data_IF_203625553295
#
_entry.id   IF_203625553295
#
_cell.length_a   1.000
_cell.length_b   1.000
_cell.length_c   1.000
_cell.angle_alpha   90.00
_cell.angle_beta   90.00
_cell.angle_gamma   90.00
#
_symmetry.space_group_name_H-M   'P 1'
#
loop_
_entity.id
_entity.type
_entity.pdbx_description
1 polymer ?
#
# COMPACT_ATOMS: atom_id res chain seq x y z
N UNK A 1 -3.90 22.20 -19.24
CA UNK A 1 -3.86 22.23 -18.15
C UNK A 1 -4.72 21.61 -16.94
N UNK A 2 -6.05 21.56 -17.18
CA UNK A 2 -7.01 20.38 -16.20
C UNK A 2 -6.40 19.07 -16.37
N UNK A 3 -6.08 18.24 -17.12
CA UNK A 3 -5.00 16.99 -17.43
C UNK A 3 -3.83 16.83 -16.70
N UNK A 4 -3.01 17.96 -16.47
CA UNK A 4 -1.79 17.98 -15.31
C UNK A 4 -2.02 17.88 -14.13
N UNK A 5 -3.28 18.75 -13.68
CA UNK A 5 -3.45 18.57 -12.08
C UNK A 5 -4.14 16.93 -11.49
N UNK A 6 -4.91 16.49 -12.20
CA UNK A 6 -5.41 15.23 -12.16
C UNK A 6 -4.34 13.91 -12.04
N UNK A 7 -3.47 14.52 -13.00
CA UNK A 7 -2.50 13.44 -12.99
C UNK A 7 -1.50 14.12 -11.42
N UNK A 8 -1.23 15.15 -11.48
CA UNK A 8 -0.55 14.91 -10.23
C UNK A 8 -1.29 14.60 -8.84
N UNK A 9 -2.74 14.93 -8.88
CA UNK A 9 -3.12 14.50 -7.19
C UNK A 9 -3.47 12.78 -7.36
N UNK A 10 -3.64 11.81 -8.00
CA UNK A 10 -3.54 10.31 -8.45
C UNK A 10 -2.06 9.72 -8.28
N UNK A 11 -1.12 10.57 -8.39
CA UNK A 11 0.06 9.92 -8.37
C UNK A 11 0.46 10.03 -6.61
N UNK A 12 -0.15 10.47 -5.73
CA UNK A 12 0.46 10.51 -4.42
C UNK A 12 0.29 8.93 -3.96
N UNK A 13 -0.60 8.76 -3.99
CA UNK A 13 -0.90 7.64 -3.07
C UNK A 13 -0.34 6.37 -3.30
N UNK A 14 -0.13 5.90 -4.75
CA UNK A 14 0.88 4.96 -5.46
C UNK A 14 1.82 5.36 -4.72
N UNK A 15 2.59 6.19 -4.72
CA UNK A 15 4.34 7.09 -4.01
C UNK A 15 4.10 6.42 -2.88
N UNK A 16 3.28 6.81 -2.00
CA UNK A 16 3.57 6.40 -0.38
C UNK A 16 3.57 5.09 -1.02
N UNK A 17 2.49 4.29 -1.35
CA UNK A 17 2.78 3.41 -0.98
C UNK A 17 3.82 1.96 -1.52
N UNK A 18 4.36 2.18 -2.47
CA UNK A 18 5.26 1.91 -3.57
C UNK A 18 6.41 1.94 -2.28
N UNK A 19 6.63 3.31 -2.49
CA UNK A 19 7.66 4.16 -1.32
C UNK A 19 8.01 3.08 -0.19
N UNK A 20 6.47 2.72 0.69
CA UNK A 20 6.85 2.62 2.31
C UNK A 20 7.32 0.53 1.83
N UNK A 21 6.57 0.44 1.29
CA UNK A 21 6.52 -1.72 0.68
C UNK A 21 8.02 -1.41 0.33
N UNK A 22 8.38 -0.95 -0.86
CA UNK A 22 9.77 -0.85 -0.97
C UNK A 22 10.97 -0.47 -0.39
N UNK A 23 11.06 0.39 0.94
CA UNK A 23 11.77 0.43 2.09
C UNK A 23 11.51 -0.71 2.79
N UNK A 24 10.34 -1.16 2.91
CA UNK A 24 10.34 -2.49 4.02
C UNK A 24 11.05 -3.75 3.39
N UNK A 25 10.96 -3.76 1.99
CA UNK A 25 11.23 -5.00 1.49
C UNK A 25 13.22 -4.40 1.71
N UNK A 26 13.46 -3.65 1.05
CA UNK A 26 14.87 -2.88 1.23
C UNK A 26 15.58 -3.28 2.55
N UNK A 27 15.12 -3.17 3.72
CA UNK A 27 15.21 -3.55 4.93
C UNK A 27 15.76 -4.73 5.04
N UNK A 28 14.28 -5.58 4.60
CA UNK A 28 14.73 -7.04 4.97
C UNK A 28 15.72 -7.60 4.68
N UNK A 29 15.78 -7.44 3.21
CA UNK A 29 16.85 -7.93 2.46
C UNK A 29 18.61 -6.95 3.20
N UNK A 30 18.79 -6.05 3.08
CA UNK A 30 19.54 -5.47 4.47
C UNK A 30 19.68 -6.53 5.51
N UNK A 31 18.69 -6.21 6.45
CA UNK A 31 19.39 -7.07 7.85
C UNK A 31 19.68 -8.81 7.43
N UNK A 32 19.30 -9.66 6.58
CA UNK A 32 19.29 -10.65 5.71
C UNK A 32 20.92 -10.74 5.48
N UNK A 33 21.37 -9.00 4.49
CA UNK A 33 22.47 -9.34 3.70
C UNK A 33 23.77 -9.29 4.55
N UNK A 34 23.67 -8.30 6.04
CA UNK A 34 24.22 -8.14 7.13
C UNK A 34 24.56 -8.81 8.24
N UNK A 35 23.44 -10.13 8.01
CA UNK A 35 24.27 -11.33 8.93
C UNK A 35 24.36 -11.79 8.20
N UNK A 36 24.66 -12.41 7.10
CA UNK A 36 25.08 -12.99 5.83
C UNK A 36 26.62 -12.93 6.32
N UNK A 37 26.53 -11.30 6.20
CA UNK A 37 28.25 -11.02 6.41
C UNK A 37 28.88 -11.56 7.96
N UNK A 38 28.26 -11.15 8.71
CA UNK A 38 28.37 -11.23 10.09
C UNK A 38 28.81 -12.55 10.71
N UNK A 39 28.36 -13.31 9.69
CA UNK A 39 28.51 -15.11 10.46
C UNK A 39 29.21 -15.50 9.43
N UNK A 40 30.41 -14.51 8.28
CA UNK A 40 31.47 -14.95 7.27
C UNK A 40 30.70 -15.76 6.18
N UNK A 41 29.66 -15.77 6.12
CA UNK A 41 28.97 -16.49 4.36
C UNK A 41 28.22 -15.61 3.45
N UNK A 42 29.31 -14.81 3.23
CA UNK A 42 29.06 -13.87 1.78
C UNK A 42 28.69 -14.69 0.64
N UNK A 43 29.15 -15.92 0.64
CA UNK A 43 28.46 -17.02 -0.77
C UNK A 43 27.17 -17.06 -0.98
N UNK A 44 26.58 -16.77 0.33
CA UNK A 44 24.38 -17.01 0.42
C UNK A 44 24.34 -15.23 -0.07
N UNK A 45 25.15 -14.75 -0.41
CA UNK A 45 24.22 -13.31 -0.61
C UNK A 45 23.70 -13.45 -2.13
N UNK A 46 24.30 -13.85 -3.09
CA UNK A 46 23.34 -14.48 -4.20
C UNK A 46 22.22 -14.86 -4.62
N UNK A 47 22.41 -16.00 -3.55
CA UNK A 47 20.53 -16.68 -3.54
C UNK A 47 19.74 -15.96 -2.48
N UNK A 48 20.01 -14.84 -1.79
CA UNK A 48 19.62 -14.04 -1.31
C UNK A 48 18.70 -13.08 -2.19
N UNK A 49 19.36 -12.49 -3.36
CA UNK A 49 19.30 -11.46 -4.17
C UNK A 49 18.45 -12.61 -5.08
N UNK A 50 18.79 -13.96 -5.48
CA UNK A 50 18.06 -14.48 -6.40
C UNK A 50 16.42 -14.70 -5.76
N UNK A 51 16.46 -14.88 -4.27
CA UNK A 51 14.78 -15.32 -3.57
C UNK A 51 14.19 -13.63 -4.34
N UNK A 52 14.66 -13.02 -3.48
CA UNK A 52 14.35 -11.58 -3.42
C UNK A 52 14.17 -11.34 -5.36
N UNK A 53 14.61 -11.60 -6.21
CA UNK A 53 14.29 -10.74 -7.61
C UNK A 53 13.33 -11.93 -8.48
N UNK A 54 12.88 -13.00 -7.23
CA UNK A 54 11.68 -13.97 -8.08
C UNK A 54 10.58 -13.81 -7.67
N UNK A 55 10.63 -13.08 -6.27
CA UNK A 55 9.66 -12.39 -5.51
C UNK A 55 8.55 -11.51 -6.50
N UNK A 56 9.93 -10.20 -6.70
CA UNK A 56 9.48 -9.09 -7.20
C UNK A 56 9.00 -9.20 -8.69
N UNK A 57 9.74 -9.75 -9.45
CA UNK A 57 8.96 -10.66 -10.58
C UNK A 57 7.50 -11.57 -10.47
N UNK A 58 7.44 -11.91 -9.54
CA UNK A 58 6.43 -12.77 -9.08
C UNK A 58 5.12 -11.79 -8.71
N UNK A 59 5.57 -10.67 -8.50
CA UNK A 59 4.31 -9.25 -7.59
C UNK A 59 4.09 -9.27 -9.04
N UNK A 60 4.79 -8.09 -9.95
CA UNK A 60 4.51 -7.49 -11.24
C UNK A 60 3.86 -8.51 -12.18
N UNK A 61 4.16 -9.59 -11.88
CA UNK A 61 3.09 -11.14 -12.83
C UNK A 61 1.65 -10.65 -12.61
N UNK A 62 1.43 -10.39 -11.00
CA UNK A 62 0.33 -10.77 -10.21
C UNK A 62 -0.34 -9.77 -10.78
N UNK A 63 0.43 -8.33 -10.20
CA UNK A 63 -0.21 -6.88 -10.56
C UNK A 63 -0.72 -6.81 -11.90
N UNK A 64 0.20 -7.59 -13.13
CA UNK A 64 -0.48 -7.83 -14.67
C UNK A 64 -1.28 -8.03 -14.96
N UNK A 65 -1.67 -9.37 -14.33
CA UNK A 65 -2.71 -10.30 -14.46
C UNK A 65 -3.85 -9.57 -13.90
N UNK A 66 -3.93 -8.99 -12.54
CA UNK A 66 -5.38 -7.97 -11.99
C UNK A 66 -5.26 -6.93 -13.03
N UNK A 67 -4.41 -6.27 -13.79
CA UNK A 67 -4.44 -5.25 -14.52
C UNK A 67 -5.74 -5.68 -16.24
N UNK A 68 -5.10 -6.60 -16.42
CA UNK A 68 -5.77 -7.73 -17.74
C UNK A 68 -7.11 -7.56 -17.44
N UNK A 69 -7.36 -9.03 -15.95
CA UNK A 69 -8.46 -8.90 -15.86
C UNK A 69 -9.94 -7.73 -15.34
N UNK A 70 -9.03 -6.98 -14.61
CA UNK A 70 -9.81 -5.33 -14.51
C UNK A 70 -10.03 -4.77 -15.98
N UNK A 71 -9.46 -4.60 -17.13
CA UNK A 71 -9.64 -4.47 -18.04
C UNK A 71 -11.19 -4.95 -18.85
N UNK A 72 -11.39 -6.48 -18.41
CA UNK A 72 -12.36 -6.87 -18.79
C UNK A 72 -13.46 -6.89 -18.32
N UNK A 73 -13.86 -6.15 -17.20
CA UNK A 73 -14.77 -5.96 -16.20
C UNK A 73 -15.55 -5.03 -17.09
N UNK A 74 -16.72 -5.00 -16.55
CA UNK A 74 -17.46 -3.74 -17.19
C UNK A 74 -19.16 -3.49 -16.21
N UNK A 75 -19.56 -2.42 -15.61
CA UNK A 75 -20.41 -2.47 -15.68
C UNK A 75 -20.98 -2.43 -13.84
N UNK A 76 -22.15 -3.68 -13.68
CA UNK A 76 -22.20 -4.18 -12.21
C UNK A 76 -20.74 -4.72 -11.65
N UNK A 77 -20.17 -5.97 -12.89
CA UNK A 77 -19.11 -6.71 -11.86
C UNK A 77 -17.71 -5.54 -11.85
N UNK A 78 -17.81 -4.63 -12.16
CA UNK A 78 -16.31 -3.75 -12.25
C UNK A 78 -16.79 -2.84 -10.91
N UNK A 79 -17.42 -2.26 -10.72
CA UNK A 79 -18.45 -1.16 -9.39
C UNK A 79 -18.11 -2.70 -8.77
N UNK A 80 -18.23 -3.72 -8.28
CA UNK A 80 -18.64 -4.93 -7.43
C UNK A 80 -17.03 -5.49 -7.12
N UNK A 81 -16.22 -5.38 -8.17
CA UNK A 81 -14.67 -5.46 -7.91
C UNK A 81 -14.29 -4.62 -6.92
N UNK A 82 -14.51 -3.40 -7.46
CA UNK A 82 -13.81 -1.91 -6.95
C UNK A 82 -14.29 -1.74 -5.60
N UNK A 83 -15.50 -2.23 -5.45
CA UNK A 83 -15.94 -1.70 -4.24
C UNK A 83 -15.26 -3.03 -2.98
N UNK A 84 -15.46 -3.86 -3.20
CA UNK A 84 -14.70 -4.97 -2.40
C UNK A 84 -13.09 -4.80 -2.16
N UNK A 85 -12.38 -4.76 -3.44
CA UNK A 85 -11.16 -4.66 -3.15
C UNK A 85 -10.67 -3.31 -2.55
N UNK A 86 -11.50 -2.18 -2.82
CA UNK A 86 -11.09 -0.97 -1.87
C UNK A 86 -11.30 -1.31 -0.76
N UNK A 87 -12.33 -2.07 0.13
CA UNK A 87 -12.85 -1.90 1.67
C UNK A 87 -11.58 -2.99 1.69
N UNK A 88 -11.53 -4.18 0.85
CA UNK A 88 -10.17 -5.27 1.52
C UNK A 88 -8.93 -4.41 1.50
N UNK A 89 -8.86 -3.92 1.04
CA UNK A 89 -7.46 -3.02 0.62
C UNK A 89 -7.26 -2.09 2.59
N UNK A 90 -8.52 -1.37 2.62
CA UNK A 90 -8.49 -0.40 3.37
C UNK A 90 -8.23 -1.09 4.99
N UNK A 91 -9.22 -2.69 5.02
CA UNK A 91 -8.91 -3.37 6.03
C UNK A 91 -7.31 -4.17 6.14
N UNK A 92 -6.75 -4.47 5.04
CA UNK A 92 -5.40 -4.71 5.50
C UNK A 92 -4.19 -3.71 5.84
N UNK A 93 -4.47 -2.66 4.77
CA UNK A 93 -3.61 -1.42 4.99
C UNK A 93 -3.77 -1.18 6.64
N UNK A 94 -4.76 -1.16 7.09
CA UNK A 94 -5.09 -0.47 8.82
C UNK A 94 -4.45 -1.54 9.43
N UNK A 95 -5.03 -3.14 9.22
CA UNK A 95 -4.19 -3.90 9.94
C UNK A 95 -2.47 -4.09 10.01
N UNK A 96 -2.44 -3.67 9.20
CA UNK A 96 -0.56 -3.80 8.68
C UNK A 96 0.09 -3.13 8.95
N UNK A 97 -0.43 -1.42 9.17
CA UNK A 97 0.08 -0.19 9.98
C UNK A 97 0.02 -0.60 11.78
N UNK A 98 -1.33 -1.29 11.99
CA UNK A 98 -1.13 -1.22 13.24
C UNK A 98 0.13 -2.89 14.12
N UNK A 99 -0.45 -3.36 13.19
CA UNK A 99 0.47 -4.52 13.28
C UNK A 99 2.40 -4.26 13.28
N UNK A 100 2.65 -3.27 12.18
CA UNK A 100 3.81 -3.00 12.14
C UNK A 100 4.35 -2.08 13.32
N UNK A 101 3.57 -1.24 13.83
CA UNK A 101 4.04 -0.64 15.28
C UNK A 101 3.93 -1.29 16.18
N UNK A 102 3.50 -2.24 16.41
CA UNK A 102 3.64 -3.05 17.49
C UNK A 102 5.12 -3.97 17.17
N UNK A 103 5.43 -4.52 16.01
CA UNK A 103 6.49 -5.27 16.12
C UNK A 103 7.69 -4.51 15.36
N UNK A 104 7.93 -3.81 14.73
CA UNK A 104 8.96 -3.01 14.19
C UNK A 104 10.36 -3.29 14.69
N UNK A 105 10.39 -3.34 15.97
CA UNK A 105 11.72 -3.89 17.17
C UNK A 105 11.84 -5.12 16.86
N UNK A 106 10.70 -6.32 17.13
CA UNK A 106 11.78 -7.57 16.79
C UNK A 106 11.88 -7.71 15.39
N UNK A 107 11.50 -7.48 14.50
CA UNK A 107 11.79 -7.96 12.97
C UNK A 107 13.06 -8.29 13.09
N UNK A 108 14.31 -7.73 13.40
CA UNK A 108 15.42 -7.99 13.25
C UNK A 108 16.21 -9.50 13.90
N UNK A 109 15.25 -9.55 14.86
CA UNK A 109 16.08 -10.35 15.65
C UNK A 109 14.92 -11.68 15.28
N UNK A 110 13.94 -11.80 14.68
CA UNK A 110 13.04 -12.75 13.96
C UNK A 110 14.06 -13.49 12.77
N UNK A 111 14.24 -12.21 11.89
CA UNK A 111 14.82 -12.68 10.73
C UNK A 111 16.61 -13.11 10.52
N UNK A 112 17.18 -12.60 11.78
CA UNK A 112 18.26 -13.20 12.10
C UNK A 112 18.27 -14.83 12.53
N UNK A 113 17.29 -15.08 13.36
CA UNK A 113 16.74 -16.54 13.91
C UNK A 113 16.36 -17.03 12.77
N UNK A 114 15.55 -16.64 11.76
CA UNK A 114 15.15 -17.69 10.33
C UNK A 114 16.27 -18.35 9.71
N UNK A 115 17.66 -17.29 9.64
CA UNK A 115 18.42 -17.24 8.74
C UNK A 115 19.54 -18.51 9.39
N UNK A 116 20.12 -18.46 10.61
CA UNK A 116 20.50 -18.73 11.64
C UNK A 116 19.69 -20.23 11.37
N UNK A 117 18.49 -20.51 11.86
CA UNK A 117 17.97 -21.76 11.65
C UNK A 117 17.95 -22.59 10.14
N UNK A 118 17.81 -22.20 9.50
CA UNK A 118 17.94 -22.56 8.44
C UNK A 118 19.17 -22.93 7.77
N UNK A 119 20.22 -22.25 8.57
CA UNK A 119 21.60 -22.83 7.86
C UNK A 119 22.12 -24.03 8.67
N UNK A 120 21.90 -23.87 10.13
CA UNK A 120 22.12 -24.85 10.79
C UNK A 120 21.82 -26.34 10.77
N UNK A 121 19.98 -26.22 10.56
CA UNK A 121 19.33 -27.45 10.19
C UNK A 121 19.40 -28.07 8.96
N UNK A 122 19.90 -27.48 8.26
CA UNK A 122 20.45 -27.77 7.04
C UNK A 122 21.56 -28.91 6.63
N UNK A 123 21.49 -30.09 6.83
CA UNK A 123 22.37 -31.47 6.47
C UNK A 123 22.88 -31.05 5.16
N UNK A 124 23.17 -29.64 4.29
CA UNK A 124 24.15 -29.85 3.52
C UNK A 124 24.12 -28.20 2.63
N UNK A 125 25.21 -28.07 2.14
CA UNK A 125 25.24 -26.78 1.27
C UNK A 125 23.82 -26.69 0.56
N UNK A 126 22.97 -27.91 -0.46
CA UNK A 126 22.14 -27.43 -1.04
C UNK A 126 20.85 -27.38 -0.63
N UNK A 127 20.78 -27.95 0.37
CA UNK A 127 19.52 -27.39 1.52
C UNK A 127 19.50 -25.93 2.24
N UNK A 128 20.74 -25.46 2.42
CA UNK A 128 20.85 -24.37 3.14
C UNK A 128 20.81 -23.10 2.05
N UNK A 129 21.17 -23.02 0.58
CA UNK A 129 21.07 -22.51 -0.53
C UNK A 129 19.39 -22.54 -0.91
N UNK A 130 18.85 -23.62 -0.66
CA UNK A 130 16.93 -23.33 -0.76
C UNK A 130 16.59 -22.74 -0.10
N UNK A 131 16.67 -22.80 1.91
CA UNK A 131 16.50 -22.02 2.10
C UNK A 131 16.75 -20.78 2.56
N UNK A 132 17.62 -19.86 2.30
CA UNK A 132 17.91 -18.63 2.01
C UNK A 132 16.95 -18.01 0.69
N UNK A 133 17.37 -18.92 -0.48
CA UNK A 133 16.39 -18.79 -1.38
C UNK A 133 14.56 -18.44 -0.82
N UNK A 134 14.08 -19.81 -0.20
CA UNK A 134 12.42 -19.70 -0.04
C UNK A 134 12.62 -18.32 1.31
N UNK A 135 13.53 -18.11 2.34
CA UNK A 135 13.16 -17.00 2.86
C UNK A 135 13.35 -15.76 2.47
N UNK A 136 14.26 -15.47 1.36
CA UNK A 136 14.03 -14.22 0.51
C UNK A 136 13.12 -14.10 -0.19
N UNK A 137 12.84 -15.22 -0.89
CA UNK A 137 11.48 -14.93 -1.48
C UNK A 137 10.24 -14.73 -0.80
N UNK A 138 9.57 -15.51 0.25
CA UNK A 138 8.79 -15.41 0.99
C UNK A 138 8.60 -14.04 2.03
N UNK A 139 9.73 -13.92 2.31
CA UNK A 139 9.67 -12.31 2.84
C UNK A 139 9.75 -11.13 1.82
N UNK A 140 10.49 -11.26 0.77
CA UNK A 140 9.78 -9.80 -0.10
C UNK A 140 8.96 -10.44 -0.92
N UNK A 141 7.96 -11.06 -1.28
CA UNK A 141 6.92 -11.70 -1.83
C UNK A 141 5.90 -10.95 -0.71
N UNK A 142 5.97 -11.09 0.17
CA UNK A 142 4.88 -10.68 1.52
C UNK A 142 5.03 -8.80 1.00
N UNK A 143 5.59 -7.91 0.97
CA UNK A 143 5.49 -6.63 0.81
C UNK A 143 5.36 -6.33 -0.68
N UNK A 144 5.61 -7.17 -1.85
CA UNK A 144 5.18 -7.48 -2.82
C UNK A 144 3.55 -8.01 -3.02
N UNK A 145 3.32 -8.88 -2.41
CA UNK A 145 1.61 -9.04 -2.56
C UNK A 145 0.95 -7.74 -1.61
N UNK A 146 1.33 -7.11 -1.00
CA UNK A 146 0.80 -5.66 -0.11
C UNK A 146 0.56 -5.03 -1.36
N UNK A 147 2.36 -4.68 -1.76
CA UNK A 147 1.39 -3.75 -2.69
C UNK A 147 0.86 -3.84 -3.76
N UNK A 148 0.66 -4.85 -4.35
CA UNK A 148 -0.54 -5.01 -5.37
C UNK A 148 -1.57 -5.05 -5.24
N UNK A 149 -2.04 -5.60 -3.19
CA UNK A 149 -3.44 -5.65 -2.90
C UNK A 149 -3.66 -3.96 -2.90
N UNK A 150 -2.90 -3.46 -2.31
CA UNK A 150 -3.28 -1.38 -2.10
C UNK A 150 -3.29 -1.01 -3.54
N UNK A 151 -2.48 -1.34 -4.44
CA UNK A 151 -2.42 -0.83 -5.59
C UNK A 151 -3.86 -1.29 -6.31
N UNK A 152 -4.43 -2.27 -6.23
CA UNK A 152 -5.66 -2.76 -7.12
C UNK A 152 -6.80 -1.52 -7.21
N UNK A 153 -7.19 -0.89 -6.21
CA UNK A 153 -8.14 -0.05 -6.55
C UNK A 153 -7.82 0.90 -6.95
N UNK A 154 -6.33 1.13 -6.94
CA UNK A 154 -5.79 2.66 -7.55
C UNK A 154 -6.02 2.28 -9.22
N UNK A 155 -5.62 1.27 -9.62
CA UNK A 155 -5.56 0.57 -10.66
C UNK A 155 -6.59 0.99 -11.27
N UNK A 156 -7.57 0.43 -11.18
CA UNK A 156 -9.35 0.80 -11.83
C UNK A 156 -9.40 2.10 -11.51
N UNK A 157 -8.53 3.22 -10.44
CA UNK A 157 -9.30 4.44 -10.16
C UNK A 157 -8.66 5.26 -11.34
N UNK A 158 -7.53 5.42 -11.77
CA UNK A 158 -6.35 5.53 -12.85
C UNK A 158 -4.88 5.30 -12.63
N UNK A 159 -5.14 3.86 -13.97
CA UNK A 159 -4.18 3.59 -14.26
C UNK A 159 -2.58 4.01 -14.23
N UNK A 160 -2.74 5.30 -15.01
CA UNK A 160 -1.66 6.27 -15.41
C UNK A 160 -1.27 6.77 -14.38
N UNK A 161 -1.84 7.20 -13.63
CA UNK A 161 -1.69 8.15 -12.62
C UNK A 161 -0.68 6.94 -11.40
N UNK A 162 -0.88 5.58 -11.02
CA UNK A 162 -0.95 4.23 -10.59
C UNK A 162 0.76 4.17 -10.85
N UNK A 163 0.47 3.96 -11.53
CA UNK A 163 1.82 3.14 -12.74
C UNK A 163 3.33 4.58 -12.41
N UNK A 164 3.10 5.81 -12.72
CA UNK A 164 3.87 6.74 -13.02
C UNK A 164 4.38 7.00 -11.33
N UNK A 165 3.04 6.81 -10.35
CA UNK A 165 3.31 7.36 -8.30
C UNK A 165 4.15 5.98 -8.51
N UNK A 166 3.68 4.70 -8.61
CA UNK A 166 4.44 3.84 -8.42
C UNK A 166 6.37 3.52 -8.90
N UNK A 167 6.74 3.86 -10.23
CA UNK A 167 7.74 4.07 -10.85
C UNK A 167 8.93 4.77 -10.08
N UNK A 168 8.37 6.40 -9.32
CA UNK A 168 8.65 7.30 -8.55
C UNK A 168 8.81 7.25 -6.95
N UNK A 169 8.04 6.38 -6.56
CA UNK A 169 8.33 5.47 -5.40
C UNK A 169 9.07 4.15 -5.16
N UNK A 170 9.31 3.62 -6.52
CA UNK A 170 10.43 2.47 -6.12
C UNK A 170 11.70 3.40 -6.30
N UNK A 171 11.38 4.58 -7.43
CA UNK A 171 12.83 4.67 -7.99
C UNK A 171 13.43 5.74 -6.14
N UNK A 172 12.78 6.49 -5.68
CA UNK A 172 12.91 7.27 -4.53
C UNK A 172 13.06 6.20 -3.52
N UNK A 173 12.55 5.03 -3.04
CA UNK A 173 12.95 4.29 -2.32
C UNK A 173 14.61 3.28 -2.67
N UNK A 174 14.71 2.91 -3.64
CA UNK A 174 16.30 2.59 -4.59
C UNK A 174 17.02 3.61 -4.08
N UNK A 175 17.36 5.02 -4.33
CA UNK A 175 17.90 6.04 -3.80
C UNK A 175 18.32 5.88 -2.37
N UNK A 176 17.04 6.38 -1.56
CA UNK A 176 17.59 6.33 -0.46
C UNK A 176 18.10 4.77 0.04
N UNK A 177 17.60 3.55 -0.57
CA UNK A 177 18.60 2.65 0.09
C UNK A 177 19.70 2.27 0.07
N UNK A 178 20.40 2.69 -1.14
CA UNK A 178 21.39 3.00 -1.65
C UNK A 178 22.60 4.12 -0.96
N UNK A 179 21.78 5.00 -0.51
CA UNK A 179 22.48 6.45 0.32
C UNK A 179 22.29 5.90 1.46
N UNK A 180 21.57 5.03 2.12
CA UNK A 180 22.00 4.38 3.39
C UNK A 180 23.03 3.60 3.57
N UNK A 181 22.60 2.85 2.85
CA UNK A 181 24.06 1.15 1.98
C UNK A 181 25.46 2.14 1.71
N UNK A 182 25.83 3.67 1.90
CA UNK A 182 26.80 4.14 1.85
C UNK A 182 27.31 5.22 2.81
N UNK A 183 26.12 5.21 3.58
CA UNK A 183 26.66 5.85 5.05
C UNK A 183 26.32 7.40 4.69
N UNK A 184 25.85 8.06 3.95
CA UNK A 184 25.38 9.01 3.60
C UNK A 184 24.19 9.56 4.39
N UNK A 185 23.20 8.76 4.49
CA UNK A 185 21.77 8.80 5.17
C UNK A 185 21.96 8.25 5.98
N UNK A 186 21.54 8.82 7.80
CA UNK A 186 21.03 8.21 8.79
C UNK A 186 19.90 8.31 8.74
N UNK A 187 18.73 7.32 8.20
CA UNK A 187 17.39 7.86 8.25
C UNK A 187 17.02 6.97 9.55
N UNK A 188 16.45 7.71 10.15
CA UNK A 188 15.72 7.32 11.48
C UNK A 188 14.30 6.81 11.10
N UNK A 189 14.49 5.35 10.88
CA UNK A 189 13.59 4.20 10.06
C UNK A 189 11.69 4.56 10.87
N UNK A 190 12.15 4.95 12.20
CA UNK A 190 10.91 4.45 13.18
C UNK A 190 10.48 5.76 12.79
N UNK A 191 10.95 6.80 12.67
CA UNK A 191 9.87 8.06 12.48
C UNK A 191 9.22 8.00 10.84
N UNK A 192 10.21 7.72 10.18
CA UNK A 192 9.80 7.49 8.79
C UNK A 192 8.69 6.28 8.55
N UNK A 193 8.85 5.19 9.11
CA UNK A 193 7.17 4.67 9.09
C UNK A 193 6.01 5.36 10.11
N UNK A 194 6.53 5.73 11.06
CA UNK A 194 5.17 7.02 11.82
C UNK A 194 4.77 8.26 11.33
N UNK A 195 5.02 8.44 10.68
CA UNK A 195 5.23 9.79 9.47
C UNK A 195 3.92 9.36 7.82
N UNK A 196 4.89 7.83 7.43
CA UNK A 196 4.26 7.11 6.37
C UNK A 196 2.70 6.41 6.86
N UNK A 197 2.56 6.16 7.95
CA UNK A 197 1.54 5.32 8.55
C UNK A 197 0.75 6.39 8.87
N UNK A 198 1.10 7.61 9.52
CA UNK A 198 -0.20 9.12 9.72
C UNK A 198 -0.67 8.68 8.01
N UNK A 199 -0.08 9.09 6.90
CA UNK A 199 -0.99 9.63 5.77
C UNK A 199 -1.43 8.83 5.36
N UNK A 200 -1.51 7.13 5.60
CA UNK A 200 -1.53 5.90 4.67
C UNK A 200 -2.81 5.36 5.73
N UNK A 201 -3.08 6.24 6.73
CA UNK A 201 -4.38 6.02 7.73
C UNK A 201 -5.40 6.75 7.16
N UNK A 202 -4.63 8.30 6.87
CA UNK A 202 -5.48 9.49 6.21
C UNK A 202 -5.70 8.95 4.72
N UNK A 203 -5.45 7.81 3.94
CA UNK A 203 -5.48 7.41 2.77
C UNK A 203 -6.42 6.19 2.67
N UNK A 204 -6.43 5.02 3.51
CA UNK A 204 -7.16 4.03 3.90
C UNK A 204 -8.48 4.69 4.27
N UNK A 205 -8.95 5.93 4.62
CA UNK A 205 -10.03 6.03 5.19
C UNK A 205 -10.89 6.94 3.82
N UNK A 206 -10.33 7.00 3.06
CA UNK A 206 -10.46 8.05 1.63
C UNK A 206 -10.78 6.57 0.89
N UNK A 207 -10.41 5.64 0.83
CA UNK A 207 -10.17 4.67 0.15
C UNK A 207 -11.52 3.36 0.50
N UNK A 208 -11.78 3.55 1.97
CA UNK A 208 -13.19 2.84 2.53
C UNK A 208 -14.55 3.85 2.12
N UNK A 209 -13.91 4.73 2.07
CA UNK A 209 -15.51 6.07 1.87
C UNK A 209 -15.84 5.29 -0.27
N UNK A 210 -14.53 5.29 -0.39
CA UNK A 210 -14.48 4.72 -2.50
C UNK A 210 -15.40 3.86 -2.78
N UNK A 211 -15.04 2.84 -1.95
CA UNK A 211 -15.26 1.30 -1.74
C UNK A 211 -16.61 1.47 -1.24
N UNK A 212 -17.33 2.28 -0.07
CA UNK A 212 -18.72 2.01 0.27
C UNK A 212 -19.47 3.38 -0.87
N UNK A 213 -19.08 3.62 -1.64
CA UNK A 213 -19.61 4.58 -2.81
C UNK A 213 -20.08 3.34 -4.05
N UNK A 214 -19.06 2.54 -4.28
CA UNK A 214 -19.20 1.47 -5.47
C UNK A 214 -20.09 0.43 -5.11
N UNK A 215 -19.88 0.36 -3.87
CA UNK A 215 -20.94 -0.54 -3.41
C UNK A 215 -22.65 -0.39 -3.49
N UNK A 216 -22.78 0.91 -3.04
CA UNK A 216 -23.90 1.66 -3.51
C UNK A 216 -24.50 1.37 -4.97
N UNK A 217 -23.64 1.86 -5.98
CA UNK A 217 -24.20 1.94 -7.25
C UNK A 217 -24.19 0.86 -7.73
N UNK A 218 -23.99 -1.11 -7.00
CA UNK A 218 -23.71 -1.99 -7.18
C UNK A 218 -24.91 -2.38 -6.55
N UNK A 219 -25.70 -1.95 -5.20
CA UNK A 219 -27.26 -1.85 -5.02
C UNK A 219 -28.12 -1.20 -5.71
N UNK A 220 -27.85 -0.08 -5.96
CA UNK A 220 -28.91 0.90 -6.91
C UNK A 220 -28.87 -0.01 -8.22
N UNK A 221 -27.74 -0.35 -9.37
CA UNK A 221 -28.02 -1.35 -9.97
C UNK A 221 -29.11 -2.72 -10.13
N UNK A 222 -28.75 -3.39 -8.73
CA UNK A 222 -29.57 -4.30 -8.16
C UNK A 222 -30.76 -4.16 -7.87
N UNK A 223 -31.51 -2.68 -7.90
CA UNK A 223 -33.10 -2.58 -7.54
C UNK A 223 -33.44 -2.17 -6.63
N UNK A 224 -31.81 -2.11 -5.33
CA UNK A 224 -32.20 -1.81 -3.86
C UNK A 224 -32.06 -0.22 -4.00
N UNK A 225 -33.05 0.25 -2.83
CA UNK A 225 -33.34 1.23 -2.76
C UNK A 225 -32.80 1.67 -1.39
N UNK A 226 -32.60 2.81 -0.55
CA UNK A 226 -32.54 2.90 0.56
C UNK A 226 -31.98 4.78 0.76
N UNK A 227 -32.71 5.23 2.04
CA UNK A 227 -32.47 6.44 2.43
C UNK A 227 -31.26 7.23 2.76
N UNK A 228 -30.63 5.86 2.65
CA UNK A 228 -29.04 5.49 3.06
C UNK A 228 -27.87 6.12 2.30
N UNK A 229 -28.53 5.81 1.07
CA UNK A 229 -27.72 6.16 -0.57
C UNK A 229 -28.03 7.44 -1.27
N UNK A 230 -29.41 8.18 -0.83
CA UNK A 230 -29.17 9.90 -0.62
C UNK A 230 -28.05 10.39 -0.30
N UNK A 231 -27.71 11.76 -0.86
CA UNK A 231 -26.68 12.62 -0.57
C UNK A 231 -26.85 13.47 0.80
N UNK A 232 -25.69 13.34 1.50
CA UNK A 232 -25.84 14.03 2.88
C UNK A 232 -25.64 15.20 2.54
N UNK A 233 -24.79 15.75 1.80
CA UNK A 233 -24.90 17.72 1.16
C UNK A 233 -24.38 17.66 0.01
N UNK A 234 -24.75 18.79 -0.93
CA UNK A 234 -23.75 19.24 -2.25
C UNK A 234 -23.30 20.89 -1.65
N UNK A 235 -22.30 20.83 -1.46
CA UNK A 235 -20.88 21.92 -1.65
C UNK A 235 -19.86 21.69 -3.08
N UNK A 236 -20.52 20.63 -3.86
CA UNK A 236 -19.63 20.99 -5.55
C UNK A 236 -20.14 22.96 -6.06
N UNK A 237 -18.87 23.20 -6.31
CA UNK A 237 -18.94 25.23 -6.91
C UNK A 237 -19.83 24.58 -8.40
N UNK A 238 -20.72 25.33 -8.82
CA UNK A 238 -21.36 25.06 -9.80
C UNK A 238 -20.75 24.93 -11.46
N UNK A 239 -19.17 25.55 -11.04
CA UNK A 239 -18.28 25.38 -12.36
C UNK A 239 -17.12 24.26 -11.81
N UNK A 240 -17.07 23.32 -12.76
CA UNK A 240 -15.72 22.03 -12.64
C UNK A 240 -14.96 22.67 -12.34
N UNK A 241 -14.30 24.21 -13.47
CA UNK A 241 -12.98 23.98 -12.94
C UNK A 241 -12.69 25.13 -11.86
N UNK A 242 -13.58 25.02 -10.96
CA UNK A 242 -13.20 25.78 -9.30
C UNK A 242 -12.47 24.90 -9.17
N UNK A 243 -11.20 25.61 -8.68
CA UNK A 243 -10.01 24.83 -7.53
C UNK A 243 -10.52 24.23 -6.65
N UNK A 244 -11.82 24.17 -5.83
CA UNK A 244 -12.57 23.64 -5.16
C UNK A 244 -13.76 22.19 -4.90
N UNK A 245 -13.93 22.74 -6.42
CA UNK A 245 -14.58 21.47 -6.75
C UNK A 245 -14.09 20.20 -7.24
N UNK A 246 -14.65 18.55 -6.59
CA UNK A 246 -14.37 17.25 -6.36
C UNK A 246 -13.17 17.30 -7.86
N UNK A 247 -13.31 18.05 -8.66
CA UNK A 247 -13.02 17.44 -9.93
C UNK A 247 -11.46 18.88 -10.02
N UNK A 248 -11.44 19.95 -9.31
CA UNK A 248 -10.74 21.18 -9.69
C UNK A 248 -9.59 20.21 -8.96
N UNK A 249 -8.74 21.36 -9.49
CA UNK A 249 -6.89 20.92 -9.13
C UNK A 249 -6.84 20.72 -7.59
N UNK A 250 -7.71 21.12 -5.99
CA UNK A 250 -7.59 21.07 -4.59
C UNK A 250 -8.68 19.97 -4.42
N UNK A 251 -9.52 19.97 -5.22
CA UNK A 251 -10.50 19.11 -4.27
C UNK A 251 -9.92 17.65 -5.24
N UNK A 252 -9.79 17.69 -6.21
CA UNK A 252 -9.04 16.14 -6.32
C UNK A 252 -7.72 15.84 -5.89
N UNK A 253 -7.24 16.91 -5.32
CA UNK A 253 -5.81 16.45 -4.37
C UNK A 253 -6.62 16.31 -3.10
N UNK A 254 -7.44 16.73 -2.54
CA UNK A 254 -8.00 16.43 -1.31
C UNK A 254 -8.91 15.30 -1.51
N UNK A 255 -9.98 14.81 -2.92
CA UNK A 255 -10.13 13.40 -3.31
C UNK A 255 -9.22 12.27 -2.62
N UNK A 256 -8.12 12.00 -3.89
CA UNK A 256 -6.71 11.59 -3.44
C UNK A 256 -6.45 11.38 -2.26
N UNK A 257 -5.85 12.11 -1.35
CA UNK A 257 -5.60 12.05 0.14
C UNK A 257 -6.33 11.85 1.16
N UNK A 258 -7.55 12.82 1.23
CA UNK A 258 -8.88 12.14 2.40
C UNK A 258 -9.64 11.83 2.28
N UNK A 259 -10.04 11.57 0.64
CA UNK A 259 -11.58 10.91 0.26
C UNK A 259 -12.33 12.13 0.22
N UNK A 260 -11.89 13.56 0.02
CA UNK A 260 -13.12 14.34 -0.18
C UNK A 260 -14.28 13.92 -0.97
N UNK A 261 -14.77 14.25 -0.69
CA UNK A 261 -16.72 14.45 -2.02
C UNK A 261 -17.25 15.62 -1.60
N UNK A 262 -17.51 16.23 -2.75
CA UNK A 262 -18.52 17.46 -2.75
C UNK A 262 -19.68 17.07 -2.18
N UNK A 263 -20.54 15.81 -3.00
CA UNK A 263 -21.96 14.87 -3.07
C UNK A 263 -21.58 13.78 -1.99
N UNK A 264 -21.28 13.13 -1.30
CA UNK A 264 -21.32 12.06 -0.76
C UNK A 264 -22.76 11.59 0.03
N UNK A 265 -22.73 10.30 -0.29
CA UNK A 265 -23.95 9.51 0.17
C UNK A 265 -23.52 9.23 1.53
N UNK A 266 -24.75 9.42 2.23
CA UNK A 266 -25.14 9.13 3.78
C UNK A 266 -24.21 8.48 4.19
N UNK A 267 -24.35 6.98 3.70
CA UNK A 267 -23.61 5.71 4.25
C UNK A 267 -22.39 5.94 3.92
N UNK A 268 -21.76 6.46 3.42
CA UNK A 268 -20.44 6.50 3.21
C UNK A 268 -19.63 7.61 3.85
N UNK A 269 -20.90 8.85 4.18
CA UNK A 269 -20.14 9.35 5.53
C UNK A 269 -19.98 9.14 6.64
N UNK A 270 -20.98 8.07 6.88
CA UNK A 270 -21.07 7.36 8.30
C UNK A 270 -20.10 6.61 8.33
N UNK A 271 -19.29 5.72 6.86
CA UNK A 271 -18.63 4.86 7.31
C UNK A 271 -17.30 5.46 7.38
N UNK A 272 -16.87 6.55 6.84
CA UNK A 272 -15.45 7.48 7.22
C UNK A 272 -15.81 7.92 8.77
N UNK A 273 -16.85 8.14 9.34
CA UNK A 273 -16.74 8.47 10.68
C UNK A 273 -16.60 7.36 11.40
N UNK A 274 -17.28 6.20 10.84
CA UNK A 274 -16.89 5.32 11.87
C UNK A 274 -15.52 4.53 11.79
N UNK A 275 -14.79 4.57 10.59
CA UNK A 275 -13.27 4.52 10.60
C UNK A 275 -12.51 5.32 11.55
N UNK A 276 -12.47 6.48 11.20
CA UNK A 276 -11.62 7.45 12.39
C UNK A 276 -12.09 7.07 13.85
N UNK A 277 -13.55 6.78 13.82
CA UNK A 277 -13.41 6.63 15.21
C UNK A 277 -12.77 5.26 16.20
N UNK A 278 -13.21 4.08 15.02
CA UNK A 278 -12.27 3.05 15.18
C UNK A 278 -11.34 3.26 15.30
N UNK A 279 -10.34 3.44 13.95
CA UNK A 279 -9.04 4.22 14.14
C UNK A 279 -8.47 4.55 14.64
N UNK A 280 -8.81 5.72 15.26
CA UNK A 280 -8.26 7.25 16.11
C UNK A 280 -8.34 6.57 17.35
N UNK A 281 -9.54 6.03 17.71
CA UNK A 281 -9.24 5.38 19.41
C UNK A 281 -8.25 4.36 19.20
N UNK A 282 -7.90 3.46 18.26
CA UNK A 282 -7.36 2.50 18.58
C UNK A 282 -5.55 3.19 18.71
N UNK A 283 -5.37 4.13 17.58
CA UNK A 283 -4.15 4.60 17.52
C UNK A 283 -3.71 5.46 19.04
N UNK A 284 -4.37 6.56 19.27
CA UNK A 284 -4.53 6.90 20.52
C UNK A 284 -4.44 6.25 21.64
N UNK A 285 -4.86 4.83 22.10
CA UNK A 285 -4.29 3.59 23.05
C UNK A 285 -3.06 3.73 22.69
N UNK A 286 -2.54 3.41 21.79
CA UNK A 286 -1.39 2.57 21.07
C UNK A 286 -0.15 3.41 21.31
N UNK A 287 -0.27 5.06 21.16
CA UNK A 287 0.69 6.13 21.51
C UNK A 287 0.71 6.90 22.81
N UNK A 288 -0.08 6.48 23.38
CA UNK A 288 -0.42 7.18 24.74
C UNK A 288 0.46 6.41 26.05
N UNK A 289 0.41 5.28 25.87
CA UNK A 289 1.49 4.57 26.43
C UNK A 289 2.94 4.34 25.95
#
# INVERSE_FOLDING_TARGET
MVEAGLLSSGIIAPFLVVLRESIEAALIVGIMWAYLDKIERPEYQKYLLYGSLAAIVSSIGLGGLIVITLGELSGFWEKAFEGVASITATIVLTYVIVWMSQHARTIKGELEGKIAYGIVKSYGAKTSVNAIIILAFVAVAREGLETVLFLTPLLSIDLGSTLVGSVLGLGVALALSLAAKRGIYNMDISKFFSYTSLILIIFAAGLFGYGIHELIEVAEVSGIESPLFEKAWDINPESKDHPLHEKGIVGSFAKALVGYDGNPEILRVMGYVIYWVIVGSYWRKTYRN
#
